data_IF_534439066674
#
_entry.id   IF_534439066674
#
_cell.length_a   1.000
_cell.length_b   1.000
_cell.length_c   1.000
_cell.angle_alpha   90.00
_cell.angle_beta   90.00
_cell.angle_gamma   90.00
#
_symmetry.space_group_name_H-M   'P 1'
#
loop_
_entity.id
_entity.type
_entity.pdbx_description
1 polymer ?
#
# COMPACT_ATOMS: atom_id res chain seq x y z
N UNK A 1 3.12 -42.08 35.80
CA UNK A 1 2.78 -42.04 34.49
C UNK A 1 1.63 -41.10 34.25
N UNK A 2 1.65 -40.13 33.45
CA UNK A 2 0.97 -38.94 32.95
C UNK A 2 1.08 -38.87 31.45
N UNK A 3 -0.16 -39.39 31.14
CA UNK A 3 -0.47 -38.46 29.76
C UNK A 3 0.40 -39.72 28.56
N UNK A 4 0.12 -41.15 28.95
CA UNK A 4 0.21 -42.41 28.04
C UNK A 4 -0.27 -42.57 26.75
N UNK A 5 -0.19 -42.01 25.59
CA UNK A 5 -1.15 -42.41 24.73
C UNK A 5 -0.61 -43.94 24.13
N UNK A 6 -1.71 -44.90 23.91
CA UNK A 6 -1.89 -46.21 23.14
C UNK A 6 -3.10 -46.23 21.90
N UNK A 7 -1.85 -46.80 21.06
CA UNK A 7 -3.09 -46.56 19.57
C UNK A 7 -3.80 -48.31 20.27
N UNK A 8 -4.87 -48.75 19.90
CA UNK A 8 -5.07 -50.07 20.13
C UNK A 8 -6.61 -50.50 19.43
N UNK A 9 -6.44 -51.46 18.43
CA UNK A 9 -7.56 -51.93 17.54
C UNK A 9 -8.48 -52.79 18.59
N UNK A 10 -9.44 -52.26 19.41
CA UNK A 10 -10.18 -53.02 20.21
C UNK A 10 -11.19 -54.19 19.57
N UNK A 11 -11.73 -55.46 19.78
CA UNK A 11 -12.98 -56.17 19.12
C UNK A 11 -14.17 -55.48 19.54
N UNK A 12 -14.70 -55.26 18.66
CA UNK A 12 -16.03 -54.39 18.49
C UNK A 12 -16.31 -53.23 18.71
N UNK A 13 -15.25 -52.27 18.64
CA UNK A 13 -15.32 -50.80 19.12
C UNK A 13 -14.43 -50.31 18.09
N UNK A 14 -13.43 -51.14 16.84
CA UNK A 14 -12.66 -50.96 16.02
C UNK A 14 -11.45 -49.42 16.84
N UNK A 15 -10.36 -49.42 15.98
CA UNK A 15 -9.20 -48.36 16.26
C UNK A 15 -9.41 -47.53 17.10
N UNK A 16 -8.89 -47.35 18.38
CA UNK A 16 -9.01 -46.09 19.42
C UNK A 16 -7.54 -45.68 19.76
N UNK A 17 -7.08 -44.34 19.83
CA UNK A 17 -6.62 -43.64 20.73
C UNK A 17 -7.38 -43.31 22.24
N UNK A 18 -6.35 -44.43 23.09
CA UNK A 18 -6.52 -43.77 24.56
C UNK A 18 -5.50 -43.09 25.49
N UNK A 19 -6.05 -42.43 25.85
CA UNK A 19 -4.96 -41.87 26.81
C UNK A 19 -5.21 -42.11 28.40
N UNK A 20 -3.63 -43.00 29.05
CA UNK A 20 -3.59 -43.56 29.77
C UNK A 20 -2.81 -42.82 31.44
N UNK A 21 -3.45 -42.72 32.14
CA UNK A 21 -2.88 -42.32 33.57
C UNK A 21 -2.70 -43.13 34.50
N UNK A 22 -2.10 -43.43 35.23
CA UNK A 22 -1.60 -44.50 36.28
C UNK A 22 -1.25 -43.97 37.27
N UNK A 23 -1.44 -43.90 38.67
CA UNK A 23 -1.30 -43.50 40.16
C UNK A 23 -0.97 -44.87 40.80
N UNK A 24 -0.14 -44.88 41.40
CA UNK A 24 0.09 -45.90 42.52
C UNK A 24 -0.29 -45.24 43.93
N UNK A 25 -1.62 -46.06 44.56
CA UNK A 25 -1.95 -44.99 45.98
C UNK A 25 -0.93 -46.28 47.06
N UNK A 26 -0.44 -45.78 47.89
CA UNK A 26 0.11 -46.59 49.38
C UNK A 26 -1.09 -46.15 50.57
N UNK A 27 -1.56 -47.21 50.90
CA UNK A 27 -2.28 -46.94 52.10
C UNK A 27 -1.12 -46.76 53.35
N UNK A 28 -1.60 -46.41 54.27
CA UNK A 28 -1.07 -46.28 55.59
C UNK A 28 -0.68 -47.35 56.11
N UNK A 29 -1.67 -47.96 56.32
CA UNK A 29 -2.26 -49.64 57.37
C UNK A 29 -1.63 -50.46 56.53
N UNK A 30 -1.00 -50.79 55.30
CA UNK A 30 -0.96 -52.28 55.16
C UNK A 30 0.34 -51.94 54.20
N UNK A 31 1.23 -53.05 53.45
CA UNK A 31 1.66 -52.91 52.96
C UNK A 31 1.55 -53.55 51.48
N UNK A 32 0.36 -53.32 51.23
CA UNK A 32 -0.22 -53.71 49.93
C UNK A 32 -0.49 -52.24 49.09
N UNK A 33 0.71 -51.86 47.88
CA UNK A 33 0.12 -51.08 46.84
C UNK A 33 -0.85 -50.86 45.67
N UNK A 34 -1.95 -49.81 45.77
CA UNK A 34 -2.70 -50.55 44.70
C UNK A 34 -2.33 -49.35 43.39
N UNK A 35 -2.49 -49.81 41.79
CA UNK A 35 -2.36 -48.91 40.91
C UNK A 35 -3.87 -48.52 40.20
N UNK A 36 -4.07 -47.35 40.48
CA UNK A 36 -5.35 -46.84 39.64
C UNK A 36 -5.08 -46.31 38.16
N UNK A 37 -5.60 -46.76 37.40
CA UNK A 37 -5.58 -46.52 35.90
C UNK A 37 -7.22 -45.58 35.45
N UNK A 38 -6.78 -44.91 35.35
CA UNK A 38 -7.69 -43.99 34.21
C UNK A 38 -7.40 -44.15 32.59
N UNK A 39 -8.58 -44.65 32.16
CA UNK A 39 -8.16 -44.33 30.01
C UNK A 39 -9.41 -43.46 30.23
N UNK A 40 -8.31 -42.59 29.09
CA UNK A 40 -9.54 -41.84 27.95
C UNK A 40 -9.60 -42.04 26.40
N UNK A 41 -10.66 -41.90 26.03
CA UNK A 41 -10.80 -42.15 24.34
C UNK A 41 -11.26 -40.59 24.16
N UNK A 42 -9.76 -40.58 23.48
CA UNK A 42 -9.09 -39.20 22.80
C UNK A 42 -9.10 -39.40 21.15
N UNK A 43 -10.32 -40.20 20.80
CA UNK A 43 -9.67 -40.57 19.31
C UNK A 43 -10.11 -39.07 18.40
N UNK A 44 -11.73 -38.88 18.91
CA UNK A 44 -12.20 -38.27 18.06
C UNK A 44 -11.62 -36.58 18.35
N UNK A 45 -10.85 -36.39 19.36
CA UNK A 45 -10.42 -35.29 19.90
C UNK A 45 -8.73 -35.25 19.13
N UNK A 46 -8.44 -36.52 18.64
CA UNK A 46 -6.85 -36.41 18.39
C UNK A 46 -7.17 -35.93 16.02
N UNK A 47 -8.32 -36.98 16.25
CA UNK A 47 -8.60 -36.97 14.21
C UNK A 47 -8.65 -35.26 14.42
N UNK A 48 -9.31 -34.31 15.08
CA UNK A 48 -10.22 -33.36 14.94
C UNK A 48 -8.77 -32.36 14.70
N UNK A 49 -7.64 -32.36 15.57
CA UNK A 49 -6.65 -31.96 15.91
C UNK A 49 -6.25 -32.03 14.62
N UNK A 50 -5.57 -32.95 14.33
CA UNK A 50 -5.05 -33.38 13.05
C UNK A 50 -5.37 -33.03 12.05
N UNK A 51 -7.03 -32.96 11.33
CA UNK A 51 -7.57 -32.61 10.58
C UNK A 51 -7.56 -30.76 10.63
N UNK A 52 -7.52 -30.22 11.64
CA UNK A 52 -7.53 -28.70 11.98
C UNK A 52 -5.62 -28.32 11.51
N UNK A 53 -4.60 -28.93 11.97
CA UNK A 53 -3.69 -28.96 11.44
C UNK A 53 -3.03 -28.83 9.79
N UNK A 54 -3.83 -29.81 9.60
CA UNK A 54 -3.46 -30.15 8.02
C UNK A 54 -4.53 -28.95 7.55
N UNK A 55 -5.49 -28.31 7.47
CA UNK A 55 -5.87 -27.53 7.24
C UNK A 55 -4.88 -26.24 7.43
N UNK A 56 -4.83 -25.88 8.73
CA UNK A 56 -3.79 -24.32 8.92
C UNK A 56 -2.92 -24.54 8.03
N UNK A 57 -1.81 -25.93 7.57
CA UNK A 57 -1.09 -25.68 7.17
C UNK A 57 -1.18 -25.18 5.43
N UNK A 58 -2.04 -26.16 5.21
CA UNK A 58 -2.78 -25.88 3.95
C UNK A 58 -3.18 -24.32 3.36
N UNK A 59 -3.77 -23.61 4.42
CA UNK A 59 -4.19 -22.42 4.32
C UNK A 59 -3.01 -21.25 4.06
N UNK A 60 -1.97 -21.61 5.03
CA UNK A 60 -0.76 -21.07 5.11
C UNK A 60 -0.32 -21.04 4.18
N UNK A 61 0.22 -22.34 3.01
CA UNK A 61 0.85 -22.63 1.90
C UNK A 61 0.26 -21.95 0.81
N UNK A 62 -1.35 -21.53 1.14
CA UNK A 62 -2.15 -20.94 -0.42
C UNK A 62 -1.43 -19.48 -0.03
N UNK A 63 -1.80 -19.06 1.39
CA UNK A 63 -1.71 -17.22 1.08
C UNK A 63 -0.35 -17.47 0.80
N UNK A 64 0.78 -17.65 1.05
CA UNK A 64 2.60 -17.74 0.68
C UNK A 64 1.95 -18.12 -1.12
N UNK A 65 1.69 -18.63 -1.45
CA UNK A 65 2.05 -18.71 -3.01
C UNK A 65 0.74 -17.43 -3.71
N UNK A 66 -0.32 -17.17 -3.03
CA UNK A 66 -1.01 -15.80 -3.93
C UNK A 66 -0.03 -14.56 -2.95
N UNK A 67 0.63 -14.64 -2.43
CA UNK A 67 1.68 -13.60 -2.22
C UNK A 67 2.56 -13.57 -3.21
N UNK A 68 3.02 -14.53 -3.55
CA UNK A 68 4.21 -14.56 -4.58
C UNK A 68 3.85 -14.06 -5.88
N UNK A 69 2.12 -14.47 -5.94
CA UNK A 69 1.61 -14.04 -7.87
C UNK A 69 1.61 -13.02 -7.81
N UNK A 70 0.88 -12.35 -6.89
CA UNK A 70 0.40 -11.01 -6.33
C UNK A 70 1.74 -10.16 -6.89
N UNK A 71 2.90 -10.56 -5.99
CA UNK A 71 4.26 -9.35 -6.64
C UNK A 71 4.78 -10.02 -8.08
N UNK A 72 4.54 -10.97 -8.51
CA UNK A 72 4.89 -11.31 -9.79
C UNK A 72 4.04 -10.50 -10.96
N UNK A 73 2.69 -10.59 -10.87
CA UNK A 73 1.76 -9.79 -11.23
C UNK A 73 2.05 -7.80 -10.98
N UNK A 74 2.64 -8.01 -10.10
CA UNK A 74 2.81 -6.52 -9.98
C UNK A 74 3.93 -5.85 -10.67
N UNK A 75 5.26 -6.99 -10.21
CA UNK A 75 6.22 -6.37 -11.41
C UNK A 75 6.20 -6.19 -12.43
N UNK A 76 5.00 -7.19 -13.32
CA UNK A 76 5.10 -7.07 -14.80
C UNK A 76 3.93 -6.18 -14.93
N UNK A 77 3.04 -5.88 -14.25
CA UNK A 77 2.31 -4.46 -14.30
C UNK A 77 3.72 -3.27 -14.09
N UNK A 78 4.52 -3.32 -13.82
CA UNK A 78 5.34 -1.77 -13.69
C UNK A 78 6.46 -1.72 -14.88
N UNK A 79 6.80 -2.99 -15.02
CA UNK A 79 7.55 -3.45 -16.41
C UNK A 79 6.72 -3.08 -17.65
N UNK A 80 5.34 -3.24 -17.85
CA UNK A 80 4.31 -2.88 -18.87
C UNK A 80 4.11 -1.34 -19.30
N UNK A 81 4.64 -0.84 -17.61
CA UNK A 81 4.16 0.32 -17.93
C UNK A 81 5.15 1.67 -18.08
N UNK A 82 6.87 0.53 -17.89
CA UNK A 82 7.82 0.80 -18.35
C UNK A 82 7.83 1.01 -19.95
N UNK A 83 7.56 -0.12 -20.66
CA UNK A 83 7.75 -0.19 -22.07
C UNK A 83 6.63 0.49 -22.89
N UNK A 84 5.21 1.05 -21.90
CA UNK A 84 4.20 2.25 -22.28
C UNK A 84 5.01 3.50 -22.61
N UNK A 85 6.20 3.99 -21.56
CA UNK A 85 6.27 4.87 -21.50
C UNK A 85 7.60 5.23 -22.40
N UNK A 86 8.51 3.97 -22.63
CA UNK A 86 9.30 3.99 -23.46
C UNK A 86 8.59 4.54 -25.20
N UNK A 87 7.66 3.43 -25.43
CA UNK A 87 7.22 4.11 -26.84
C UNK A 87 6.70 5.59 -26.72
N UNK A 88 5.68 6.19 -25.91
CA UNK A 88 5.35 7.64 -26.08
C UNK A 88 7.20 8.58 -26.25
N UNK A 89 8.21 7.92 -25.38
CA UNK A 89 9.05 8.73 -25.65
C UNK A 89 9.70 8.66 -27.29
N UNK A 90 9.64 7.77 -27.71
CA UNK A 90 9.85 7.27 -28.92
C UNK A 90 9.08 7.98 -30.05
N UNK A 91 7.99 8.26 -30.00
CA UNK A 91 7.02 8.67 -30.13
C UNK A 91 6.79 10.12 -30.79
N UNK A 92 7.22 10.64 -29.14
CA UNK A 92 7.34 12.14 -29.12
C UNK A 92 8.64 12.54 -30.08
N UNK A 93 9.66 11.49 -30.38
CA UNK A 93 11.16 11.91 -31.22
C UNK A 93 10.05 12.20 -32.22
N UNK A 94 9.81 11.32 -33.01
CA UNK A 94 9.12 11.15 -34.14
C UNK A 94 8.27 11.87 -34.83
N UNK A 95 7.38 13.16 -34.07
CA UNK A 95 6.15 13.58 -34.56
C UNK A 95 6.79 15.22 -34.72
N UNK A 96 6.43 15.73 -35.76
CA UNK A 96 7.18 17.01 -36.29
C UNK A 96 6.05 18.30 -35.42
N UNK A 97 4.89 18.24 -34.86
CA UNK A 97 4.28 19.26 -34.10
C UNK A 97 4.71 19.20 -32.84
N UNK A 98 5.33 20.85 -32.26
CA UNK A 98 5.68 20.65 -31.41
C UNK A 98 4.73 20.27 -29.67
N UNK A 99 3.27 20.73 -30.21
CA UNK A 99 2.03 20.86 -29.25
C UNK A 99 2.41 19.15 -29.17
N UNK A 100 2.27 18.12 -30.04
CA UNK A 100 1.95 16.90 -30.21
C UNK A 100 2.85 16.33 -29.56
N UNK A 101 4.77 16.35 -29.48
CA UNK A 101 5.48 16.67 -28.57
C UNK A 101 5.60 16.39 -27.32
N UNK A 102 5.20 17.91 -26.94
CA UNK A 102 4.45 18.18 -25.51
C UNK A 102 3.54 17.57 -24.89
N UNK A 103 2.73 17.26 -25.60
CA UNK A 103 1.59 15.93 -24.90
C UNK A 103 2.25 14.82 -24.89
N UNK A 104 2.98 14.13 -25.97
CA UNK A 104 3.35 12.83 -25.70
C UNK A 104 4.70 12.82 -24.30
N UNK A 105 5.07 14.08 -24.33
CA UNK A 105 6.18 13.72 -23.41
C UNK A 105 5.73 14.10 -21.73
N UNK A 106 4.80 14.46 -21.78
CA UNK A 106 3.69 14.68 -20.58
C UNK A 106 2.96 13.35 -20.15
N UNK A 107 2.49 12.64 -21.41
CA UNK A 107 2.18 11.55 -21.10
C UNK A 107 2.68 10.43 -20.50
N UNK A 108 4.20 10.56 -21.20
CA UNK A 108 5.70 9.63 -21.22
C UNK A 108 5.84 9.96 -18.99
N UNK A 109 5.75 10.90 -19.24
CA UNK A 109 5.91 11.43 -17.39
C UNK A 109 4.85 11.16 -16.60
N UNK A 110 3.69 10.76 -16.74
CA UNK A 110 2.35 10.43 -16.11
C UNK A 110 2.82 8.76 -15.99
N UNK A 111 2.99 8.26 -16.51
CA UNK A 111 3.24 6.74 -16.86
C UNK A 111 4.37 6.54 -16.11
N UNK A 112 5.63 7.37 -16.40
CA UNK A 112 6.41 7.08 -15.32
C UNK A 112 5.95 6.97 -14.01
N UNK A 113 5.46 8.25 -13.78
CA UNK A 113 4.74 7.89 -12.30
C UNK A 113 3.99 7.14 -11.66
N UNK A 114 3.21 6.85 -12.26
CA UNK A 114 2.21 5.57 -12.19
C UNK A 114 3.59 4.15 -11.82
N UNK A 115 4.36 4.06 -12.93
CA UNK A 115 5.27 2.93 -12.72
C UNK A 115 5.78 3.01 -11.19
N UNK A 116 6.40 4.24 -11.04
CA UNK A 116 7.67 3.97 -10.02
C UNK A 116 6.23 4.30 -8.88
N UNK A 117 4.80 5.17 -8.78
CA UNK A 117 4.24 4.68 -7.21
C UNK A 117 4.03 3.14 -7.04
N UNK A 118 3.45 2.31 -8.06
CA UNK A 118 3.67 0.62 -8.06
C UNK A 118 4.54 0.03 -7.66
N UNK A 119 5.71 0.37 -7.86
CA UNK A 119 7.05 -0.01 -7.55
C UNK A 119 7.63 0.07 -6.12
N UNK A 120 6.79 1.60 -5.75
CA UNK A 120 7.21 2.05 -3.87
C UNK A 120 6.35 1.08 -2.93
N UNK A 121 5.06 1.20 -3.45
CA UNK A 121 3.85 0.22 -2.88
C UNK A 121 4.75 -1.26 -2.22
N UNK A 122 5.03 -1.82 -3.04
CA UNK A 122 5.51 -3.43 -2.52
C UNK A 122 7.14 -3.50 -1.70
N UNK A 123 8.01 -2.10 -1.78
CA UNK A 123 8.95 -2.21 -1.10
C UNK A 123 9.43 -2.39 0.33
N UNK A 124 7.63 -2.70 0.80
CA UNK A 124 7.66 -1.64 2.12
C UNK A 124 7.37 -3.57 3.14
N UNK A 125 7.11 -4.54 2.35
CA UNK A 125 6.93 -6.08 2.75
C UNK A 125 5.56 -5.94 3.73
N UNK A 126 4.88 -6.00 4.12
CA UNK A 126 3.52 -5.34 4.80
C UNK A 126 2.45 -4.95 3.46
N UNK A 127 1.13 -6.17 2.92
CA UNK A 127 0.77 -6.23 2.05
C UNK A 127 -0.29 -5.17 2.33
N UNK A 128 -0.78 -5.12 4.01
CA UNK A 128 -2.28 -4.39 4.01
C UNK A 128 -2.49 -2.81 4.07
N UNK A 129 -1.17 -2.73 4.55
CA UNK A 129 -1.08 -1.04 5.36
C UNK A 129 0.38 -0.20 5.20
N UNK A 130 0.38 1.01 4.29
CA UNK A 130 1.30 1.70 3.78
C UNK A 130 1.56 3.35 4.70
N UNK A 131 2.48 3.24 5.78
CA UNK A 131 2.67 4.86 6.31
C UNK A 131 2.90 5.74 5.68
N UNK A 132 1.85 6.74 5.02
CA UNK A 132 1.74 7.92 4.76
C UNK A 132 3.22 8.49 4.52
N UNK A 133 3.62 8.71 5.57
CA UNK A 133 4.98 10.14 5.79
C UNK A 133 5.81 9.48 4.97
N UNK A 134 6.67 8.46 4.98
CA UNK A 134 7.83 7.75 4.58
C UNK A 134 7.06 7.54 3.05
N UNK A 135 6.22 7.51 2.55
CA UNK A 135 5.75 7.04 1.33
C UNK A 135 6.15 7.91 0.72
N UNK A 136 5.30 8.87 0.88
CA UNK A 136 4.66 10.71 0.47
C UNK A 136 6.25 11.02 -0.02
N UNK A 137 7.31 10.79 1.33
CA UNK A 137 8.63 11.25 0.89
C UNK A 137 9.23 10.74 0.29
N UNK A 138 9.29 9.89 0.04
CA UNK A 138 10.19 8.68 -1.08
C UNK A 138 9.27 9.18 -2.49
N UNK A 139 8.35 9.31 -2.68
CA UNK A 139 7.66 9.34 -3.55
C UNK A 139 8.01 11.30 -4.40
N UNK A 140 8.15 11.69 -3.60
CA UNK A 140 8.48 13.56 -3.84
C UNK A 140 9.67 13.55 -3.83
N UNK A 141 11.01 12.89 -3.57
CA UNK A 141 12.40 12.94 -3.50
C UNK A 141 12.22 12.55 -5.02
N UNK A 142 11.95 11.47 -5.50
CA UNK A 142 12.15 10.82 -7.02
C UNK A 142 11.14 11.67 -7.82
N UNK A 143 10.46 12.48 -7.73
CA UNK A 143 9.82 13.20 -8.43
C UNK A 143 11.10 14.77 -8.66
N UNK A 144 11.22 15.11 -7.22
CA UNK A 144 12.56 16.27 -7.38
C UNK A 144 13.54 15.57 -8.48
N UNK A 145 14.07 14.62 -8.09
CA UNK A 145 15.41 14.24 -8.73
C UNK A 145 15.21 14.19 -10.43
N UNK A 146 13.94 13.77 -10.88
CA UNK A 146 13.58 13.82 -12.15
C UNK A 146 13.16 14.85 -12.99
N UNK A 147 12.61 16.12 -12.24
CA UNK A 147 11.96 17.32 -12.76
C UNK A 147 12.48 18.32 -12.02
N UNK A 148 13.39 18.93 -11.01
CA UNK A 148 13.50 19.65 -10.67
C UNK A 148 15.05 20.34 -11.33
N UNK A 149 15.25 20.53 -12.02
CA UNK A 149 16.76 21.14 -13.32
C UNK A 149 17.45 21.91 -11.71
N UNK A 150 19.25 22.17 -12.23
CA UNK A 150 19.48 22.94 -11.66
C UNK A 150 19.56 24.26 -12.11
N UNK A 151 19.02 24.46 -13.30
CA UNK A 151 18.30 25.97 -13.26
C UNK A 151 17.38 26.75 -12.79
N UNK A 152 16.75 25.69 -11.91
CA UNK A 152 15.57 25.93 -11.66
C UNK A 152 15.16 25.47 -10.62
N UNK A 153 15.84 25.56 -9.22
CA UNK A 153 15.72 25.08 -7.79
C UNK A 153 14.35 25.32 -7.07
N UNK A 154 13.55 24.33 -6.88
CA UNK A 154 12.71 24.05 -6.22
C UNK A 154 12.18 23.20 -5.35
N UNK A 155 12.17 23.69 -4.40
CA UNK A 155 11.80 22.67 -2.97
C UNK A 155 10.78 22.31 -2.82
N UNK A 156 10.96 20.79 -2.78
CA UNK A 156 9.74 19.87 -2.35
C UNK A 156 9.76 19.17 -0.99
N UNK A 157 8.84 19.81 -0.56
CA UNK A 157 8.58 19.19 1.18
C UNK A 157 7.73 18.74 1.02
N UNK A 158 7.61 17.32 2.26
CA UNK A 158 6.64 16.35 2.99
C UNK A 158 6.46 16.70 4.07
N UNK A 159 5.43 17.02 5.12
CA UNK A 159 5.06 16.99 6.35
C UNK A 159 3.70 16.20 6.87
N UNK A 160 4.14 15.47 7.38
CA UNK A 160 3.31 14.27 7.27
C UNK A 160 2.45 13.98 9.10
N UNK A 161 1.63 13.71 9.34
CA UNK A 161 1.34 12.94 10.70
C UNK A 161 1.61 11.30 10.30
N UNK A 162 1.44 10.76 11.65
CA UNK A 162 1.64 9.60 11.20
C UNK A 162 -0.12 8.79 10.87
N UNK A 163 -0.04 8.45 9.73
CA UNK A 163 -1.11 7.58 8.66
C UNK A 163 -0.68 6.38 8.52
N UNK A 164 -1.82 5.49 8.22
CA UNK A 164 -1.94 4.30 7.68
C UNK A 164 -2.62 4.56 6.51
N UNK A 165 -2.52 3.72 5.61
CA UNK A 165 -3.61 3.76 4.28
C UNK A 165 -3.46 2.14 3.57
N UNK A 166 -4.78 1.51 2.77
CA UNK A 166 -4.59 0.76 2.25
C UNK A 166 -3.80 1.14 0.88
N UNK A 167 -3.35 0.01 0.37
CA UNK A 167 -1.79 -0.38 -0.65
C UNK A 167 -2.85 0.34 -2.18
N UNK A 168 -3.98 -0.12 -2.07
CA UNK A 168 -5.16 0.62 -3.61
C UNK A 168 -5.17 2.43 -3.03
N UNK A 169 -5.48 3.09 -1.83
CA UNK A 169 -5.74 3.90 -1.16
C UNK A 169 -4.64 4.88 -1.83
N UNK A 170 -3.27 4.59 -1.28
CA UNK A 170 -1.92 5.35 -1.57
C UNK A 170 -1.89 5.08 -2.88
N UNK A 171 -1.89 4.10 -3.86
CA UNK A 171 -2.45 4.33 -5.04
C UNK A 171 -2.92 5.41 -5.81
N UNK A 172 -3.84 6.05 -5.36
CA UNK A 172 -4.94 6.88 -5.67
C UNK A 172 -3.96 8.32 -5.46
N UNK A 173 -3.87 8.35 -4.19
CA UNK A 173 -3.28 9.31 -3.32
C UNK A 173 -1.48 9.57 -3.89
N UNK A 174 -0.88 8.49 -4.34
CA UNK A 174 0.20 8.89 -4.88
C UNK A 174 0.48 9.68 -6.03
N UNK A 175 -1.01 9.07 -7.00
CA UNK A 175 -1.44 9.78 -8.50
C UNK A 175 -1.67 11.12 -7.73
N UNK A 176 -2.24 11.28 -7.09
CA UNK A 176 -3.45 12.85 -6.76
C UNK A 176 -1.52 13.68 -6.39
N UNK A 177 -1.11 13.46 -5.63
CA UNK A 177 0.51 14.19 -5.44
C UNK A 177 1.41 14.35 -6.36
N UNK A 178 1.38 13.03 -7.59
CA UNK A 178 2.37 13.48 -8.29
C UNK A 178 1.76 14.45 -9.20
N UNK A 179 0.42 14.42 -9.77
CA UNK A 179 -0.09 15.39 -10.73
C UNK A 179 0.20 16.94 -9.99
N UNK A 180 -0.86 17.06 -8.84
CA UNK A 180 -0.02 18.16 -8.33
C UNK A 180 1.13 18.65 -8.12
N UNK A 181 2.19 17.96 -8.10
CA UNK A 181 3.29 18.60 -7.73
C UNK A 181 3.99 18.47 -9.04
N UNK A 182 3.90 17.89 -10.19
CA UNK A 182 3.88 18.16 -11.78
C UNK A 182 3.50 19.57 -12.15
N UNK A 183 2.02 19.96 -11.90
CA UNK A 183 1.18 21.08 -12.18
C UNK A 183 2.16 22.26 -11.31
N UNK A 184 2.33 21.90 -10.48
CA UNK A 184 2.95 23.48 -9.22
C UNK A 184 4.50 23.74 -9.93
N UNK A 185 5.45 22.50 -10.53
CA UNK A 185 6.63 22.72 -11.13
C UNK A 185 6.59 23.46 -12.61
N UNK A 186 5.33 22.84 -13.67
CA UNK A 186 5.39 23.28 -14.23
C UNK A 186 4.93 24.76 -14.64
N UNK A 187 4.10 25.04 -13.74
CA UNK A 187 2.80 26.51 -13.57
C UNK A 187 2.59 27.38 -12.34
N UNK A 188 3.51 27.24 -11.50
CA UNK A 188 3.71 28.10 -10.58
C UNK A 188 4.70 28.82 -10.55
N UNK A 189 5.78 28.57 -11.22
CA UNK A 189 7.37 29.56 -11.24
C UNK A 189 7.36 29.59 -12.80
N UNK A 190 6.48 30.75 -13.39
CA UNK A 190 7.22 30.72 -14.62
C UNK A 190 8.22 31.70 -14.43
N UNK A 191 9.10 32.24 -13.35
CA UNK A 191 10.20 32.99 -13.37
C UNK A 191 11.40 32.50 -12.11
N UNK A 192 12.43 32.50 -12.65
CA UNK A 192 13.53 31.73 -11.49
C UNK A 192 13.23 32.27 -10.12
N UNK A 193 12.80 31.80 -9.03
CA UNK A 193 12.90 32.14 -7.75
C UNK A 193 13.60 31.65 -6.84
N UNK A 194 14.49 32.11 -5.58
CA UNK A 194 15.31 31.31 -4.96
C UNK A 194 13.79 30.62 -3.66
N UNK A 195 13.11 31.08 -3.54
CA UNK A 195 12.45 30.69 -2.23
C UNK A 195 11.08 29.42 -3.05
N UNK A 196 11.31 29.18 -4.06
CA UNK A 196 10.45 28.31 -4.83
C UNK A 196 10.13 26.87 -4.30
N UNK A 197 9.08 26.59 -3.58
CA UNK A 197 8.58 25.49 -2.28
C UNK A 197 7.34 25.18 -2.63
N UNK A 198 7.29 24.01 -3.01
CA UNK A 198 6.23 22.84 -3.51
C UNK A 198 6.31 22.50 -1.83
N UNK A 199 4.84 22.42 -0.88
CA UNK A 199 5.14 21.73 0.29
C UNK A 199 3.68 21.01 0.50
N UNK A 200 3.70 19.54 0.49
CA UNK A 200 2.96 18.70 0.73
C UNK A 200 2.57 18.73 2.10
N UNK A 201 1.25 18.34 2.68
CA UNK A 201 0.74 17.98 4.06
C UNK A 201 0.17 17.32 3.79
N UNK A 202 0.08 16.10 4.71
CA UNK A 202 -1.24 15.28 5.55
C UNK A 202 -1.17 15.08 7.09
N UNK A 203 -2.36 15.30 7.06
CA UNK A 203 -2.64 15.27 8.15
C UNK A 203 -4.03 14.04 8.81
N UNK A 204 -4.12 13.34 9.75
CA UNK A 204 -4.91 12.43 10.07
C UNK A 204 -5.78 12.84 10.89
N UNK A 205 -7.03 12.83 10.87
CA UNK A 205 -8.13 13.41 12.00
C UNK A 205 -9.34 12.84 12.27
N UNK A 206 -9.18 11.69 13.45
CA UNK A 206 -9.60 10.67 13.30
C UNK A 206 -10.04 9.71 12.98
N UNK A 207 -10.54 9.02 12.35
CA UNK A 207 -11.11 8.19 10.95
C UNK A 207 -10.84 9.04 9.35
N UNK A 208 -10.64 10.12 9.95
CA UNK A 208 -10.56 11.05 8.45
C UNK A 208 -9.41 11.41 8.11
N UNK A 209 -9.10 12.03 7.33
CA UNK A 209 -7.12 12.49 6.86
C UNK A 209 -7.46 13.70 5.75
N UNK A 210 -7.02 14.60 6.00
CA UNK A 210 -6.07 15.93 4.96
C UNK A 210 -5.11 15.55 4.20
N UNK A 211 -4.90 15.31 3.29
CA UNK A 211 -3.60 15.87 2.10
C UNK A 211 -3.73 16.84 1.52
N UNK A 212 -2.85 18.08 1.50
CA UNK A 212 -2.52 18.92 0.45
C UNK A 212 -1.80 19.15 0.52
N UNK A 213 -1.53 19.87 -1.37
CA UNK A 213 -0.40 20.58 -2.14
C UNK A 213 -0.20 21.56 -2.47
N UNK A 214 0.97 22.69 -1.52
CA UNK A 214 0.50 23.68 -1.64
C UNK A 214 1.88 24.16 -2.66
N UNK A 215 1.62 25.41 -3.15
CA UNK A 215 3.04 26.34 -3.60
C UNK A 215 2.86 27.72 -3.17
N UNK A 216 3.87 27.73 -3.41
CA UNK A 216 4.19 29.67 -2.80
C UNK A 216 4.15 30.33 -4.18
N UNK A 217 3.92 30.02 -5.24
CA UNK A 217 3.94 30.48 -6.91
C UNK A 217 3.27 31.95 -7.32
N UNK A 218 2.96 31.87 -8.20
CA UNK A 218 2.17 32.77 -8.92
C UNK A 218 0.58 32.88 -8.42
N UNK A 219 -0.05 31.68 -8.20
CA UNK A 219 -1.44 31.15 -7.56
C UNK A 219 -2.15 31.53 -9.24
N UNK A 220 -3.69 31.51 -8.82
CA UNK A 220 -4.82 31.72 -9.98
C UNK A 220 -4.84 32.99 -10.97
N UNK A 221 -4.42 33.98 -10.25
CA UNK A 221 -4.21 35.43 -10.28
C UNK A 221 -3.54 35.84 -11.90
N UNK A 222 -3.84 34.73 -12.96
CA UNK A 222 -2.91 35.25 -14.15
C UNK A 222 -3.07 33.97 -14.98
N UNK A 223 -3.77 32.86 -14.59
CA UNK A 223 -3.79 31.89 -15.08
C UNK A 223 -5.77 31.78 -15.23
N UNK A 224 -6.12 32.07 -16.77
CA UNK A 224 -7.37 31.95 -17.06
C UNK A 224 -7.41 30.17 -16.92
N UNK A 225 -8.32 29.60 -15.83
CA UNK A 225 -8.29 28.39 -16.03
C UNK A 225 -8.73 27.83 -17.67
N UNK A 226 -7.96 27.18 -18.40
CA UNK A 226 -8.01 26.54 -19.73
C UNK A 226 -9.94 26.16 -19.41
N UNK A 227 -10.39 26.53 -20.50
CA UNK A 227 -12.31 26.32 -20.20
C UNK A 227 -12.09 24.62 -20.19
N UNK A 228 -11.66 23.84 -20.38
CA UNK A 228 -11.48 22.21 -20.53
C UNK A 228 -10.35 21.96 -19.59
N UNK A 229 -10.13 21.77 -17.71
CA UNK A 229 -9.46 21.76 -17.03
C UNK A 229 -8.31 20.51 -18.25
N UNK A 230 -6.97 20.58 -17.71
CA UNK A 230 -6.22 19.60 -18.93
C UNK A 230 -6.26 18.38 -18.10
N UNK A 231 -5.78 17.29 -19.04
CA UNK A 231 -5.85 15.77 -18.76
C UNK A 231 -5.77 15.07 -17.21
N UNK A 232 -4.45 16.45 -16.67
CA UNK A 232 -4.05 16.21 -15.18
C UNK A 232 -5.75 16.47 -14.09
N UNK A 233 -6.02 17.22 -14.07
CA UNK A 233 -7.02 17.75 -13.53
C UNK A 233 -8.19 17.05 -13.25
N UNK A 234 -8.71 16.03 -14.78
CA UNK A 234 -9.50 15.34 -15.10
C UNK A 234 -8.96 14.02 -14.19
N UNK A 235 -8.32 13.32 -13.91
CA UNK A 235 -7.57 12.31 -13.46
C UNK A 235 -7.45 12.77 -12.05
N UNK A 236 -7.14 13.74 -11.35
CA UNK A 236 -7.14 13.96 -10.35
C UNK A 236 -8.46 14.07 -9.55
N UNK A 237 -9.25 14.82 -10.37
CA UNK A 237 -10.73 14.47 -9.90
C UNK A 237 -11.48 13.09 -9.77
N UNK A 238 -10.93 12.36 -10.74
CA UNK A 238 -11.18 10.98 -10.85
C UNK A 238 -10.89 10.08 -9.68
N UNK A 239 -9.85 10.14 -8.75
CA UNK A 239 -8.99 9.39 -7.95
C UNK A 239 -9.39 10.27 -6.94
N UNK A 240 -9.92 11.18 -6.44
CA UNK A 240 -10.51 12.18 -5.41
C UNK A 240 -12.60 11.01 -5.39
N UNK A 241 -12.74 11.33 -6.35
CA UNK A 241 -13.98 10.22 -6.19
C UNK A 241 -13.61 8.80 -5.78
N UNK A 242 -12.63 8.07 -6.08
CA UNK A 242 -12.26 6.79 -6.15
C UNK A 242 -11.88 6.71 -4.83
N UNK A 243 -11.46 8.07 -3.86
CA UNK A 243 -10.99 7.50 -2.54
C UNK A 243 -12.26 8.51 -1.69
N UNK A 244 -13.24 8.34 -1.91
CA UNK A 244 -14.47 8.65 -1.35
C UNK A 244 -14.14 10.35 -0.81
N UNK A 245 -13.52 11.53 -1.32
CA UNK A 245 -12.63 12.45 -0.91
C UNK A 245 -13.54 13.63 -1.91
N UNK A 246 -13.04 14.57 -0.66
CA UNK A 246 -13.40 15.87 -1.20
C UNK A 246 -12.28 16.76 -1.56
N UNK A 247 -12.86 17.42 -2.47
CA UNK A 247 -11.44 18.61 -2.94
C UNK A 247 -11.54 19.70 -3.03
N UNK A 248 -11.00 20.94 -2.43
CA UNK A 248 -11.34 21.89 -2.31
C UNK A 248 -9.85 22.88 -2.60
N UNK A 249 -10.14 24.38 -3.74
CA UNK A 249 -9.15 24.99 -3.33
C UNK A 249 -9.33 26.41 -2.88
N UNK A 250 -7.95 26.62 -2.36
CA UNK A 250 -8.04 27.98 -1.39
C UNK A 250 -6.64 28.53 -2.23
N UNK A 251 -7.90 30.22 -2.61
CA UNK A 251 -6.10 30.83 -3.36
C UNK A 251 -5.75 31.18 -1.80
N UNK A 252 -4.20 31.19 -2.22
CA UNK A 252 -3.37 32.22 -0.98
C UNK A 252 -2.27 32.33 -1.89
N UNK A 253 -1.41 33.42 -1.77
CA UNK A 253 -0.06 33.99 -2.02
C UNK A 253 1.03 32.19 -2.46
N UNK A 254 -0.04 31.99 -4.08
CA UNK A 254 0.01 31.04 -4.49
C UNK A 254 -0.78 29.80 -4.41
N UNK A 255 -0.91 28.71 -4.94
CA UNK A 255 -2.33 27.66 -5.11
C UNK A 255 -2.17 26.46 -3.84
N UNK A 256 -3.13 26.37 -3.14
CA UNK A 256 -3.37 25.34 -2.07
C UNK A 256 -4.96 24.36 -2.59
N UNK A 257 -4.16 23.25 -2.94
CA UNK A 257 -5.50 22.18 -3.43
C UNK A 257 -5.38 21.23 -2.13
N UNK A 258 -6.12 20.88 -1.36
CA UNK A 258 -6.90 20.17 -0.13
C UNK A 258 -7.44 19.02 -0.62
N UNK A 259 -7.48 17.92 -0.37
CA UNK A 259 -8.27 16.50 -0.41
C UNK A 259 -8.33 15.97 0.47
N UNK A 260 -9.72 16.13 1.46
CA UNK A 260 -10.17 15.65 2.72
C UNK A 260 -11.38 14.54 2.42
N UNK A 261 -11.25 13.36 3.28
CA UNK A 261 -11.81 12.40 3.59
C UNK A 261 -12.18 12.12 4.70
N UNK A 262 -13.26 12.58 4.79
CA UNK A 262 -14.34 12.25 6.65
C UNK A 262 -14.67 11.10 6.32
N UNK A 263 -14.95 10.25 7.75
CA UNK A 263 -15.01 9.22 7.95
C UNK A 263 -16.86 9.25 8.08
#
# INVERSE_FOLDING_TARGET
MDGFEVNHDFPGVGRRTMLLNARKVIYETSSNSTILLAFTDVTTRRTVERELAELLQHTEELLRQKHVLLQEMQHRVANSLQIIASILLIKARAVTSEETRLHLKDAHQRVLSVAEVQSHLHASGDLDQIEVGPYLTKLCASLAASMVGESQPIAIRVEADRGFIGSDKAVSMGLIVTELVINAIKYAFPTDRADALVLITYASAGDGWVLAVHDNGVGSEGVVPAANGGLGTAIVEALVRQLDARMTLAPSPGMTISISHAA
#
